data_IF_058491395508
#
_entry.id   IF_058491395508
#
_cell.length_a   1.000
_cell.length_b   1.000
_cell.length_c   1.000
_cell.angle_alpha   90.00
_cell.angle_beta   90.00
_cell.angle_gamma   90.00
#
_symmetry.space_group_name_H-M   'P 1'
#
loop_
_entity.id
_entity.type
_entity.pdbx_description
1 polymer ?
#
# COMPACT_ATOMS: atom_id res chain seq x y z
N UNK A 1 -39.18 34.88 52.39
CA UNK A 1 -38.34 35.34 51.20
C UNK A 1 -39.09 35.49 49.14
N UNK A 2 -39.12 36.41 48.91
CA UNK A 2 -40.20 36.58 47.79
C UNK A 2 -39.36 36.04 46.97
N UNK A 3 -40.18 35.30 45.70
CA UNK A 3 -40.04 34.46 44.46
C UNK A 3 -39.08 35.02 43.49
N UNK A 4 -38.89 36.41 43.88
CA UNK A 4 -37.54 36.89 42.67
C UNK A 4 -36.25 37.22 43.64
N UNK A 5 -36.15 37.18 44.96
CA UNK A 5 -34.95 37.01 45.69
C UNK A 5 -34.64 34.94 45.30
N UNK A 6 -35.24 34.18 45.19
CA UNK A 6 -35.03 32.51 44.80
C UNK A 6 -34.59 32.28 43.61
N UNK A 7 -35.21 33.90 42.52
CA UNK A 7 -35.06 33.50 40.68
C UNK A 7 -33.87 34.07 40.55
N UNK A 8 -33.16 35.09 41.39
CA UNK A 8 -32.08 35.32 41.29
C UNK A 8 -30.72 35.04 41.87
N UNK A 9 -31.10 34.18 43.13
CA UNK A 9 -29.75 33.09 43.50
C UNK A 9 -30.27 31.71 42.57
N UNK A 10 -30.74 31.23 42.04
CA UNK A 10 -30.72 30.44 40.91
C UNK A 10 -29.85 30.27 39.59
N UNK A 11 -30.17 31.84 39.23
CA UNK A 11 -29.34 32.24 38.09
C UNK A 11 -28.23 32.52 38.40
N UNK A 12 -27.58 33.44 39.62
CA UNK A 12 -26.08 33.14 39.66
C UNK A 12 -25.39 31.74 40.52
N UNK A 13 -25.86 30.90 40.97
CA UNK A 13 -25.78 29.59 40.54
C UNK A 13 -25.54 28.60 39.36
N UNK A 14 -26.33 29.11 38.61
CA UNK A 14 -25.86 28.88 36.72
C UNK A 14 -24.78 29.39 36.50
N UNK A 15 -24.48 30.69 36.35
CA UNK A 15 -23.65 31.52 36.14
C UNK A 15 -22.08 30.70 36.46
N UNK A 16 -22.20 30.75 37.95
CA UNK A 16 -20.81 29.81 38.27
C UNK A 16 -20.72 28.64 38.16
N UNK A 17 -21.55 27.37 38.02
CA UNK A 17 -21.64 26.45 37.18
C UNK A 17 -21.01 26.40 35.71
N UNK A 18 -21.40 27.49 34.84
CA UNK A 18 -20.96 27.36 33.84
C UNK A 18 -19.50 27.98 33.43
N UNK A 19 -19.09 28.63 34.65
CA UNK A 19 -17.95 29.71 34.46
C UNK A 19 -16.86 28.33 35.01
N UNK A 20 -16.86 27.59 35.82
CA UNK A 20 -16.69 26.61 36.40
C UNK A 20 -16.42 25.21 35.53
N UNK A 21 -16.99 24.94 34.62
CA UNK A 21 -17.31 24.05 33.66
C UNK A 21 -16.28 24.15 32.12
N UNK A 22 -16.14 25.87 32.10
CA UNK A 22 -15.36 27.08 30.70
C UNK A 22 -13.49 26.03 31.03
N UNK A 23 -13.07 26.19 32.72
CA UNK A 23 -12.43 26.08 33.39
C UNK A 23 -11.34 24.76 33.34
N UNK A 24 -12.16 23.80 32.82
CA UNK A 24 -11.39 22.36 33.57
C UNK A 24 -11.61 21.72 31.94
N UNK A 25 -11.78 22.08 30.93
CA UNK A 25 -11.47 21.31 29.62
C UNK A 25 -10.28 22.10 29.07
N UNK A 26 -9.26 21.92 29.77
CA UNK A 26 -7.33 21.88 29.45
C UNK A 26 -7.45 21.27 28.25
N UNK A 27 -7.31 21.42 26.53
CA UNK A 27 -7.20 20.34 25.66
C UNK A 27 -5.97 19.53 26.28
N UNK A 28 -6.19 18.06 26.39
CA UNK A 28 -5.12 17.61 26.57
C UNK A 28 -4.14 17.98 25.27
N UNK A 29 -3.49 18.49 25.41
CA UNK A 29 -2.21 18.46 24.64
C UNK A 29 -2.15 17.09 23.66
N UNK A 30 -2.64 17.24 22.50
CA UNK A 30 -2.69 15.62 21.81
C UNK A 30 -0.87 15.44 21.40
N UNK A 31 -0.37 14.65 22.38
CA UNK A 31 0.88 14.02 22.41
C UNK A 31 1.37 14.15 20.64
N UNK A 32 1.80 14.97 20.66
CA UNK A 32 2.73 14.59 19.22
C UNK A 32 3.28 13.83 19.40
N UNK A 33 2.81 12.82 18.43
CA UNK A 33 4.07 11.72 17.82
C UNK A 33 5.05 12.04 17.38
N UNK A 34 6.60 11.85 18.08
CA UNK A 34 7.63 12.18 17.82
C UNK A 34 7.20 11.83 16.12
N UNK A 35 7.91 12.80 15.43
CA UNK A 35 8.01 12.82 14.22
C UNK A 35 8.62 11.64 13.92
N UNK A 36 8.17 10.71 12.77
CA UNK A 36 8.86 9.43 12.70
C UNK A 36 10.07 10.35 12.35
N UNK A 37 11.67 9.90 12.89
CA UNK A 37 12.87 10.16 12.33
C UNK A 37 12.68 9.07 11.28
N UNK A 38 12.12 9.12 9.83
CA UNK A 38 11.73 8.68 8.38
C UNK A 38 13.91 9.48 8.09
N UNK A 39 14.41 8.28 7.34
CA UNK A 39 15.83 8.94 6.96
C UNK A 39 15.54 9.76 5.98
N UNK A 40 15.86 10.91 6.36
CA UNK A 40 16.05 11.67 5.59
C UNK A 40 17.12 12.07 4.73
N UNK A 41 17.81 10.83 4.34
CA UNK A 41 18.46 10.60 3.26
C UNK A 41 17.90 10.49 1.32
N UNK A 42 17.83 11.00 0.66
CA UNK A 42 17.50 10.99 -0.70
C UNK A 42 18.75 10.08 -1.56
N UNK A 43 17.71 9.65 -2.55
CA UNK A 43 18.72 8.56 -3.57
C UNK A 43 19.86 9.88 -3.84
N UNK A 44 21.21 9.36 -4.49
CA UNK A 44 21.67 10.41 -5.07
C UNK A 44 21.29 9.92 -6.67
N UNK A 45 21.73 10.97 -7.44
CA UNK A 45 21.85 10.67 -8.93
C UNK A 45 20.52 11.24 -9.56
N UNK A 46 19.96 11.47 -10.47
CA UNK A 46 19.24 11.70 -11.53
C UNK A 46 17.99 11.09 -11.42
N UNK A 47 16.65 11.53 -10.63
CA UNK A 47 15.71 10.80 -11.27
C UNK A 47 15.33 10.19 -12.41
N UNK A 48 14.83 9.19 -12.44
CA UNK A 48 14.36 8.11 -13.23
C UNK A 48 13.07 8.74 -14.08
N UNK A 49 13.11 8.85 -15.03
CA UNK A 49 12.08 9.15 -15.93
C UNK A 49 11.31 7.57 -16.33
N UNK A 50 9.96 7.39 -15.58
CA UNK A 50 9.21 6.20 -15.76
C UNK A 50 8.55 6.22 -16.55
N UNK A 51 8.19 5.71 -18.18
CA UNK A 51 7.23 6.08 -19.02
C UNK A 51 6.12 4.79 -18.58
N UNK A 52 5.03 5.81 -18.56
CA UNK A 52 3.24 5.31 -17.74
C UNK A 52 2.90 5.01 -18.80
N UNK A 53 2.30 3.69 -19.23
CA UNK A 53 1.75 3.17 -20.63
C UNK A 53 0.18 3.94 -20.54
N UNK A 54 0.04 3.66 -21.58
CA UNK A 54 -1.57 4.37 -21.97
C UNK A 54 -2.25 3.67 -20.47
N UNK A 55 -3.53 4.42 -20.66
CA UNK A 55 -4.62 3.94 -19.76
C UNK A 55 -4.06 4.49 -18.05
N UNK A 56 -2.95 4.39 -17.96
CA UNK A 56 -2.14 4.96 -16.47
C UNK A 56 -2.48 5.70 -16.09
N UNK A 57 -2.61 6.56 -14.92
CA UNK A 57 -2.04 7.96 -14.46
C UNK A 57 -1.06 8.42 -14.40
N UNK A 58 -0.52 9.49 -13.94
CA UNK A 58 1.04 9.85 -13.63
C UNK A 58 1.32 9.47 -12.34
N UNK A 59 2.60 8.52 -12.47
CA UNK A 59 3.21 7.80 -11.60
C UNK A 59 3.18 8.47 -10.50
N UNK A 60 2.94 7.95 -9.09
CA UNK A 60 2.57 9.03 -7.51
C UNK A 60 4.14 8.20 -7.41
N UNK A 61 5.03 9.97 -6.96
CA UNK A 61 6.42 9.54 -6.66
C UNK A 61 6.62 9.99 -5.07
N UNK A 62 7.10 9.94 -4.37
CA UNK A 62 6.94 10.30 -2.59
C UNK A 62 8.31 11.16 -3.26
N UNK A 63 8.31 12.57 -2.60
CA UNK A 63 9.05 13.16 -2.41
C UNK A 63 10.68 12.63 -1.77
N UNK A 64 10.55 12.33 -0.87
CA UNK A 64 11.61 11.55 0.04
C UNK A 64 11.89 9.99 -0.79
N UNK A 65 11.44 9.91 -2.01
CA UNK A 65 11.87 8.49 -2.56
C UNK A 65 11.78 8.80 -3.55
N UNK A 66 12.37 9.93 -4.69
CA UNK A 66 12.37 9.92 -6.51
C UNK A 66 13.32 8.70 -6.60
N UNK A 67 12.36 7.72 -7.82
CA UNK A 67 13.52 6.32 -7.96
C UNK A 67 14.50 6.91 -8.85
N UNK A 68 15.61 6.19 -8.52
CA UNK A 68 17.00 6.82 -10.10
C UNK A 68 17.20 5.22 -10.59
N UNK A 69 18.24 5.12 -11.45
CA UNK A 69 18.96 4.11 -11.91
C UNK A 69 19.04 2.46 -10.94
N UNK A 70 20.17 3.72 -9.99
CA UNK A 70 20.80 2.96 -8.89
C UNK A 70 19.85 2.57 -7.88
N UNK A 71 18.68 3.18 -7.47
CA UNK A 71 17.65 2.60 -6.21
C UNK A 71 16.91 1.37 -6.78
N UNK A 72 16.72 1.72 -8.38
CA UNK A 72 15.90 0.34 -9.05
C UNK A 72 16.30 -0.73 -9.02
N UNK A 73 17.96 -0.74 -9.65
CA UNK A 73 18.60 -1.94 -9.55
C UNK A 73 18.72 -2.67 -8.00
N UNK A 74 18.85 -1.50 -7.32
CA UNK A 74 19.28 -2.27 -5.80
C UNK A 74 17.73 -2.84 -5.17
N UNK A 75 16.73 -2.09 -5.45
CA UNK A 75 15.90 -2.76 -5.01
C UNK A 75 15.31 -4.20 -6.05
N UNK A 76 15.05 -3.96 -7.00
CA UNK A 76 15.37 -5.33 -7.45
C UNK A 76 16.32 -6.70 -7.44
N UNK A 77 17.08 -6.11 -6.96
CA UNK A 77 18.38 -6.91 -6.43
C UNK A 77 17.44 -7.63 -4.88
N UNK A 78 17.34 -6.30 -4.04
CA UNK A 78 16.65 -7.31 -2.50
C UNK A 78 15.23 -7.99 -3.27
N UNK A 79 14.58 -7.33 -3.60
CA UNK A 79 12.96 -8.20 -3.93
C UNK A 79 13.30 -9.43 -4.39
N UNK A 80 14.63 -9.90 -5.09
CA UNK A 80 15.02 -11.25 -5.13
C UNK A 80 15.60 -12.17 -4.44
N UNK A 81 15.92 -11.37 -3.33
CA UNK A 81 17.25 -11.93 -2.50
C UNK A 81 16.91 -12.68 -1.31
N UNK A 82 16.51 -13.64 -1.43
CA UNK A 82 16.33 -14.62 -0.12
C UNK A 82 16.70 -14.20 1.12
N UNK A 83 18.23 -13.52 1.41
CA UNK A 83 18.95 -13.51 2.22
C UNK A 83 17.93 -12.23 3.16
N UNK A 84 16.46 -12.29 2.89
CA UNK A 84 16.17 -11.05 3.76
C UNK A 84 14.98 -11.89 4.48
N UNK A 85 14.85 -13.35 4.58
CA UNK A 85 14.12 -14.13 4.77
C UNK A 85 14.99 -14.57 6.34
N UNK A 86 14.35 -15.38 7.66
CA UNK A 86 15.15 -15.68 8.45
C UNK A 86 15.95 -17.31 8.21
N UNK A 87 15.60 -17.95 6.94
CA UNK A 87 16.77 -19.26 6.91
C UNK A 87 17.34 -18.86 5.10
N UNK A 88 17.02 -18.08 4.70
CA UNK A 88 17.59 -17.73 3.28
C UNK A 88 16.52 -18.34 1.88
N UNK A 89 15.51 -18.82 2.36
CA UNK A 89 14.41 -19.98 1.94
C UNK A 89 13.92 -18.58 0.84
N UNK A 90 13.31 -17.72 1.30
CA UNK A 90 12.14 -16.49 1.00
C UNK A 90 12.27 -15.64 0.87
N UNK A 91 12.39 -15.31 -0.61
CA UNK A 91 12.16 -13.55 -1.02
C UNK A 91 10.90 -13.34 -1.08
N UNK A 92 10.52 -12.09 -1.96
CA UNK A 92 9.23 -11.16 -2.44
C UNK A 92 8.81 -11.66 -3.57
N UNK A 93 9.91 -12.32 -4.36
CA UNK A 93 9.57 -12.89 -5.68
C UNK A 93 8.92 -14.72 -5.68
N UNK A 94 9.05 -14.94 -3.88
CA UNK A 94 8.67 -16.36 -4.10
C UNK A 94 7.45 -16.80 -3.98
N UNK A 95 6.58 -15.21 -3.51
CA UNK A 95 5.19 -15.36 -3.16
C UNK A 95 4.28 -13.86 -4.40
N UNK A 96 5.18 -13.48 -4.71
CA UNK A 96 5.16 -12.57 -5.89
C UNK A 96 5.94 -12.64 -7.10
N UNK A 97 5.88 -13.68 -8.09
CA UNK A 97 6.31 -14.25 -9.17
C UNK A 97 6.08 -13.43 -10.35
N UNK A 98 6.90 -12.91 -11.26
CA UNK A 98 6.66 -12.44 -12.25
C UNK A 98 6.41 -13.37 -13.38
N UNK A 99 6.47 -14.14 -13.24
CA UNK A 99 5.85 -15.65 -14.13
C UNK A 99 4.42 -15.94 -13.94
N UNK A 100 3.70 -15.39 -12.65
CA UNK A 100 1.96 -15.56 -12.34
C UNK A 100 1.48 -14.17 -12.12
N UNK A 101 2.67 -13.38 -12.80
CA UNK A 101 2.05 -11.85 -12.99
C UNK A 101 2.43 -11.32 -11.47
N UNK A 102 3.60 -11.12 -10.90
CA UNK A 102 3.94 -10.48 -9.67
C UNK A 102 2.92 -11.25 -8.65
N UNK A 103 2.23 -12.38 -8.69
CA UNK A 103 1.38 -12.83 -7.75
C UNK A 103 1.95 -14.13 -7.42
N UNK A 104 0.94 -14.72 -6.85
CA UNK A 104 1.45 -16.19 -6.22
C UNK A 104 0.49 -17.32 -7.47
N UNK A 105 0.92 -18.41 -7.65
CA UNK A 105 0.03 -19.15 -8.89
C UNK A 105 -1.42 -20.09 -7.16
N UNK A 106 -0.33 -20.56 -6.27
CA UNK A 106 -1.16 -20.68 -5.16
C UNK A 106 -2.49 -19.92 -4.46
N UNK A 107 -3.40 -20.26 -4.18
CA UNK A 107 -4.07 -19.83 -3.50
C UNK A 107 -3.77 -19.02 -2.23
N UNK A 108 -2.96 -19.78 -1.77
CA UNK A 108 -1.86 -18.95 -0.57
C UNK A 108 0.00 -19.05 -0.42
N UNK A 109 0.45 -18.34 -0.15
CA UNK A 109 1.59 -18.96 -0.57
C UNK A 109 2.47 -19.32 0.88
N UNK A 110 3.22 -19.80 0.38
CA UNK A 110 4.03 -20.99 1.40
C UNK A 110 5.83 -19.55 1.85
N UNK A 111 5.37 -19.75 3.63
CA UNK A 111 7.16 -18.74 3.77
C UNK A 111 8.14 -19.84 4.37
N UNK A 112 8.85 -18.95 5.26
CA UNK A 112 9.80 -19.88 6.04
C UNK A 112 9.23 -21.23 6.75
N UNK A 113 9.97 -22.36 6.23
CA UNK A 113 9.65 -23.42 7.07
C UNK A 113 8.27 -23.89 6.54
N UNK A 114 7.94 -23.76 5.08
CA UNK A 114 6.49 -24.36 4.59
C UNK A 114 5.34 -23.77 5.49
N UNK A 115 5.48 -23.11 6.02
CA UNK A 115 4.14 -21.94 6.87
C UNK A 115 3.45 -21.76 5.93
N UNK A 116 1.92 -21.67 5.77
CA UNK A 116 1.04 -21.25 4.72
C UNK A 116 0.32 -19.90 5.53
N UNK A 117 0.49 -19.08 4.41
CA UNK A 117 -0.42 -17.95 4.93
C UNK A 117 -2.04 -17.99 4.80
N UNK A 118 -2.77 -16.98 5.07
CA UNK A 118 -4.18 -16.83 5.13
C UNK A 118 -4.45 -16.54 4.14
N UNK A 119 -4.06 -15.39 3.52
CA UNK A 119 -4.58 -14.94 1.95
C UNK A 119 -3.86 -14.63 0.77
N UNK A 120 -4.42 -15.11 -0.30
CA UNK A 120 -3.46 -14.43 -1.36
C UNK A 120 -2.58 -14.14 -1.66
N UNK A 121 -1.62 -13.88 -2.05
CA UNK A 121 -0.70 -12.58 -2.09
C UNK A 121 -1.10 -11.51 -3.96
N UNK A 122 -1.26 -10.73 -3.27
CA UNK A 122 -1.50 -9.59 -4.63
C UNK A 122 -0.75 -9.28 -5.23
N UNK A 123 -1.14 -8.68 -6.51
CA UNK A 123 -0.24 -8.98 -7.98
C UNK A 123 0.70 -7.15 -7.10
N UNK A 124 2.10 -7.51 -7.67
CA UNK A 124 2.51 -6.14 -7.57
C UNK A 124 2.34 -5.07 -8.92
N UNK A 125 2.18 -5.56 -9.59
CA UNK A 125 2.08 -4.52 -11.12
C UNK A 125 0.80 -3.72 -10.67
N UNK A 126 0.97 -2.65 -10.89
CA UNK A 126 0.95 -1.16 -10.44
C UNK A 126 0.13 -1.17 -9.29
N UNK A 127 0.81 -1.69 -8.70
CA UNK A 127 0.85 -1.03 -6.86
C UNK A 127 1.11 -0.03 -6.35
N UNK A 128 1.76 0.55 -7.07
CA UNK A 128 2.38 1.96 -6.48
C UNK A 128 0.91 3.51 -6.81
N UNK A 129 -0.30 2.78 -7.43
CA UNK A 129 -1.25 3.83 -7.52
C UNK A 129 -2.57 3.07 -6.65
N UNK A 130 -2.16 1.93 -5.72
CA UNK A 130 -2.85 1.80 -4.37
C UNK A 130 -3.03 3.00 -3.53
N UNK A 131 -4.29 3.73 -3.32
CA UNK A 131 -4.16 4.29 -1.85
C UNK A 131 -3.71 3.56 -0.56
N UNK A 132 -3.88 2.35 -0.32
CA UNK A 132 -3.59 1.75 0.86
C UNK A 132 -2.97 0.49 0.23
N UNK A 133 -2.24 -0.55 0.92
CA UNK A 133 -1.14 -1.38 0.74
C UNK A 133 -2.06 -2.62 1.66
N UNK A 134 -2.40 -4.05 0.86
CA UNK A 134 -2.83 -4.93 1.80
C UNK A 134 -4.22 -4.93 0.89
N UNK A 135 -4.74 -6.12 1.52
CA UNK A 135 -6.25 -6.83 1.08
C UNK A 135 -6.92 -5.69 2.36
N UNK A 136 -6.50 -5.25 3.32
CA UNK A 136 -6.83 -4.75 4.54
C UNK A 136 -6.56 -3.24 4.72
N UNK A 137 -5.33 -2.74 3.81
CA UNK A 137 -5.49 -1.45 3.35
C UNK A 137 -4.69 -0.68 4.84
N UNK A 138 -3.69 -2.21 5.81
CA UNK A 138 -3.24 -1.63 6.94
C UNK A 138 -1.63 -0.83 6.66
N UNK A 139 -1.45 -0.83 5.53
CA UNK A 139 -0.01 0.19 5.43
C UNK A 139 -0.05 1.08 4.46
N UNK A 140 -0.04 2.38 4.30
CA UNK A 140 -0.11 3.47 3.47
C UNK A 140 0.49 3.76 2.55
N UNK A 141 1.74 3.10 2.50
CA UNK A 141 2.67 2.88 1.49
C UNK A 141 3.08 1.85 1.23
N UNK A 142 4.12 1.64 -0.22
CA UNK A 142 4.72 0.91 -0.69
C UNK A 142 6.02 0.25 0.05
N UNK A 143 6.31 1.64 0.91
CA UNK A 143 7.76 1.34 1.68
C UNK A 143 7.40 0.53 3.08
N UNK A 144 5.79 1.15 3.80
CA UNK A 144 5.89 0.75 4.87
C UNK A 144 5.21 -0.83 4.73
N UNK A 145 4.66 -0.87 3.54
CA UNK A 145 4.13 -2.66 2.96
C UNK A 145 5.81 -3.50 3.28
N UNK A 146 6.30 -3.17 2.74
CA UNK A 146 7.85 -4.05 2.43
C UNK A 146 8.06 -4.17 3.73
N UNK A 147 7.75 -3.72 4.72
CA UNK A 147 8.58 -3.93 6.10
C UNK A 147 7.41 -5.16 7.08
N UNK A 148 6.41 -5.30 6.19
CA UNK A 148 5.52 -6.34 6.95
C UNK A 148 6.20 -7.86 7.02
N UNK A 149 5.82 -8.08 5.48
CA UNK A 149 6.34 -9.43 5.37
C UNK A 149 7.49 -10.08 6.08
N UNK A 150 8.76 -9.01 5.74
CA UNK A 150 10.48 -9.66 6.79
C UNK A 150 10.13 -10.04 7.92
N UNK A 151 9.05 -9.81 8.92
CA UNK A 151 8.88 -9.42 10.12
C UNK A 151 7.56 -10.56 10.11
N UNK A 152 6.92 -11.02 9.31
CA UNK A 152 5.34 -11.87 9.62
C UNK A 152 6.15 -13.45 10.21
N UNK A 153 5.81 -14.36 10.66
CA UNK A 153 6.04 -15.34 11.42
C UNK A 153 5.87 -16.50 10.46
N UNK A 154 4.60 -16.24 9.38
CA UNK A 154 4.51 -17.25 7.91
C UNK A 154 4.37 -16.79 6.71
N UNK A 155 5.69 -15.43 6.80
CA UNK A 155 5.90 -15.23 5.66
C UNK A 155 7.76 -15.67 5.40
N UNK A 156 8.38 -14.45 6.26
CA UNK A 156 9.78 -14.71 6.07
C UNK A 156 10.90 -14.61 7.38
N UNK A 157 9.47 -14.58 8.60
CA UNK A 157 9.87 -15.08 10.04
C UNK A 157 11.30 -14.48 10.06
N UNK A 158 11.45 -13.14 9.46
CA UNK A 158 12.81 -12.11 9.97
C UNK A 158 12.69 -11.55 11.11
N UNK A 159 13.96 -10.50 11.48
CA UNK A 159 13.52 -8.91 12.41
C UNK A 159 13.91 -7.93 11.05
N UNK A 160 13.99 -6.69 11.46
CA UNK A 160 14.63 -5.70 10.63
C UNK A 160 15.69 -5.61 11.29
N UNK A 161 16.22 -5.89 12.12
CA UNK A 161 18.02 -5.93 12.63
C UNK A 161 18.10 -6.55 12.20
N UNK A 162 17.74 -7.95 11.95
CA UNK A 162 18.66 -9.23 11.20
C UNK A 162 18.62 -8.95 9.95
N UNK A 163 18.14 -8.58 9.00
CA UNK A 163 17.48 -7.62 7.70
C UNK A 163 18.77 -7.07 7.38
N UNK A 164 19.11 -5.97 8.25
CA UNK A 164 20.17 -5.26 7.88
C UNK A 164 20.99 -5.59 8.19
N UNK A 165 21.36 -6.42 9.27
CA UNK A 165 22.85 -7.01 9.58
C UNK A 165 23.09 -7.97 8.51
N UNK A 166 22.51 -8.92 8.14
CA UNK A 166 22.95 -9.54 6.66
C UNK A 166 23.39 -8.87 5.50
N UNK A 167 22.10 -7.68 4.98
CA UNK A 167 22.61 -6.90 3.86
C UNK A 167 24.32 -5.55 4.26
N UNK A 168 24.28 -5.64 5.58
CA UNK A 168 25.27 -4.96 5.88
C UNK A 168 26.43 -5.79 5.86
N UNK A 169 26.34 -7.02 6.46
CA UNK A 169 27.32 -7.90 6.34
C UNK A 169 28.22 -8.02 4.95
N UNK A 170 27.45 -8.02 3.67
CA UNK A 170 28.01 -8.47 2.31
C UNK A 170 28.13 -7.37 1.70
N UNK A 171 29.49 -6.92 1.16
CA UNK A 171 30.08 -5.85 0.90
C UNK A 171 29.75 -5.08 -0.95
N UNK A 172 29.22 -5.84 -1.25
CA UNK A 172 28.13 -5.86 -2.74
C UNK A 172 27.10 -5.16 -2.19
N UNK A 173 26.43 -5.63 -1.35
CA UNK A 173 25.08 -4.25 -0.70
C UNK A 173 26.11 -2.73 -0.30
N UNK A 174 26.69 -3.34 1.05
CA UNK A 174 27.35 -1.63 1.10
C UNK A 174 28.03 -0.82 0.08
N UNK A 175 28.59 -1.73 -1.39
CA UNK A 175 28.97 -0.50 -2.32
C UNK A 175 27.20 -0.12 -2.88
N UNK A 176 26.23 -1.15 -3.30
CA UNK A 176 25.10 -0.60 -3.90
C UNK A 176 24.47 0.35 -3.62
N UNK A 177 24.33 0.19 -1.82
CA UNK A 177 23.98 1.39 -1.47
C UNK A 177 24.61 2.51 -1.58
N UNK A 178 25.86 2.82 -1.03
CA UNK A 178 26.65 3.80 -1.48
C UNK A 178 26.13 4.38 -2.48
N UNK A 179 26.14 3.75 -3.97
CA UNK A 179 26.10 4.38 -5.04
C UNK A 179 24.73 4.98 -5.21
N UNK A 180 23.35 4.18 -4.29
CA UNK A 180 21.95 4.86 -4.25
C UNK A 180 21.94 5.81 -3.63
N UNK A 181 22.10 5.78 -2.19
CA UNK A 181 21.81 6.38 -1.39
C UNK A 181 22.83 7.21 -0.60
N UNK A 182 24.36 7.27 -1.20
CA UNK A 182 25.40 8.76 -0.62
C UNK A 182 25.69 7.45 0.50
N UNK A 183 25.55 6.70 1.14
CA UNK A 183 25.97 6.29 2.61
C UNK A 183 25.75 4.43 2.43
N UNK A 184 27.33 4.01 3.52
CA UNK A 184 27.59 2.59 3.68
C UNK A 184 26.65 2.29 4.92
N UNK A 185 25.79 3.24 5.99
CA UNK A 185 25.44 2.91 6.80
C UNK A 185 23.63 2.78 6.49
N UNK A 186 23.76 0.87 6.21
CA UNK A 186 22.31 0.56 6.07
C UNK A 186 21.15 0.65 6.92
N UNK A 187 20.35 0.98 6.57
CA UNK A 187 18.79 1.24 7.11
C UNK A 187 18.06 0.15 7.01
N UNK A 188 16.86 0.11 7.87
CA UNK A 188 15.68 -0.80 6.91
C UNK A 188 15.07 0.24 6.16
N UNK A 189 15.02 1.55 6.67
CA UNK A 189 14.01 2.48 5.25
C UNK A 189 14.93 2.79 4.03
N UNK A 190 15.91 2.39 4.36
CA UNK A 190 16.45 2.19 2.73
C UNK A 190 16.93 1.12 2.42
N UNK A 191 16.27 0.35 2.45
CA UNK A 191 16.34 -0.89 2.17
C UNK A 191 14.88 -1.36 1.51
N UNK A 192 13.54 -0.87 2.10
CA UNK A 192 12.25 -0.32 1.88
C UNK A 192 12.02 0.20 0.81
N UNK A 193 12.69 1.15 1.26
CA UNK A 193 12.74 2.63 -0.06
C UNK A 193 13.36 2.10 -1.09
N UNK A 194 14.23 1.46 -1.15
CA UNK A 194 14.72 0.79 -2.37
C UNK A 194 14.08 -0.76 -3.01
N UNK A 195 13.56 -0.90 -2.54
CA UNK A 195 12.72 -1.95 -3.03
C UNK A 195 10.99 -1.85 -3.87
N UNK A 196 10.43 -0.59 -3.10
CA UNK A 196 9.76 0.26 -3.42
C UNK A 196 9.81 1.22 -4.85
N UNK A 197 11.23 1.60 -5.12
CA UNK A 197 11.92 1.96 -6.22
C UNK A 197 11.42 0.83 -6.87
N UNK A 198 11.51 0.04 -7.11
CA UNK A 198 11.91 -0.92 -7.85
C UNK A 198 10.15 -1.00 -8.04
N UNK A 199 9.43 -1.34 -7.21
CA UNK A 199 8.12 -1.72 -7.29
C UNK A 199 7.38 -1.19 -8.46
N UNK A 200 7.57 0.59 -8.26
CA UNK A 200 6.89 1.54 -8.96
C UNK A 200 7.97 1.24 -10.43
N UNK A 201 8.42 0.50 -10.76
CA UNK A 201 8.58 0.31 -12.03
C UNK A 201 7.61 -0.66 -12.59
N UNK A 202 7.52 -1.54 -12.01
CA UNK A 202 6.22 -2.96 -12.30
C UNK A 202 5.14 -2.43 -12.76
N UNK A 203 4.93 -1.45 -13.92
CA UNK A 203 3.92 -1.26 -14.79
C UNK A 203 3.14 -2.23 -15.61
N UNK A 204 1.70 -1.78 -15.47
CA UNK A 204 0.94 -2.77 -17.16
C UNK A 204 0.03 -2.27 -17.16
N UNK A 205 0.07 -1.71 -18.13
CA UNK A 205 -1.11 -0.88 -19.48
C UNK A 205 -1.02 -1.12 -20.53
N UNK A 206 -1.46 -0.10 -21.51
CA UNK A 206 -1.83 -0.10 -23.08
C UNK A 206 -2.41 -1.11 -23.58
N UNK A 207 -3.36 -1.87 -22.51
CA UNK A 207 -4.33 -3.34 -22.54
C UNK A 207 -5.21 -3.36 -24.33
N UNK A 208 -5.45 -3.98 -24.93
CA UNK A 208 -7.05 -3.73 -25.73
C UNK A 208 -7.91 -3.31 -24.95
N UNK A 209 -8.34 -3.17 -23.80
CA UNK A 209 -8.96 -1.78 -23.37
C UNK A 209 -8.69 -0.48 -23.23
N UNK A 210 -7.72 -0.29 -22.82
CA UNK A 210 -7.00 1.67 -22.89
C UNK A 210 -6.73 1.46 -24.64
N UNK A 211 -6.16 0.55 -25.30
CA UNK A 211 -6.00 1.18 -26.75
C UNK A 211 -7.41 1.38 -27.55
N UNK A 212 -8.72 0.79 -27.14
CA UNK A 212 -10.19 0.82 -27.73
C UNK A 212 -10.62 2.17 -26.83
N UNK A 213 -10.38 2.59 -25.53
CA UNK A 213 -10.86 3.82 -24.85
C UNK A 213 -10.37 4.90 -24.64
N UNK A 214 -8.88 4.70 -24.47
CA UNK A 214 -8.16 6.14 -24.42
C UNK A 214 -7.42 6.09 -25.79
N UNK A 215 -7.28 5.32 -26.54
CA UNK A 215 -6.01 5.12 -27.93
C UNK A 215 -6.77 5.35 -29.20
N UNK A 216 -8.47 5.33 -28.68
CA UNK A 216 -9.26 5.08 -29.47
C UNK A 216 -9.04 4.34 -30.90
N UNK A 217 -8.98 3.04 -30.72
CA UNK A 217 -8.88 2.36 -31.37
C UNK A 217 -9.87 1.16 -31.34
N UNK A 218 -10.72 1.43 -32.56
CA UNK A 218 -11.75 0.44 -32.23
C UNK A 218 -12.24 -0.80 -32.62
N UNK A 219 -10.93 -1.18 -33.16
CA UNK A 219 -10.34 -2.99 -33.31
C UNK A 219 -9.91 -3.16 -32.12
N UNK A 220 -9.52 -3.00 -31.00
CA UNK A 220 -8.27 -3.33 -29.85
C UNK A 220 -9.50 -4.08 -29.53
N UNK A 221 -10.75 -3.96 -29.40
CA UNK A 221 -11.56 -4.78 -28.68
C UNK A 221 -12.55 -5.68 -29.41
N UNK A 222 -12.52 -6.86 -29.22
CA UNK A 222 -13.66 -7.96 -30.29
C UNK A 222 -15.02 -7.24 -29.76
N UNK A 223 -16.02 -7.97 -30.53
CA UNK A 223 -17.88 -7.13 -30.50
C UNK A 223 -17.75 -7.62 -29.13
N UNK A 224 -17.71 -9.09 -28.56
CA UNK A 224 -18.46 -9.51 -27.75
C UNK A 224 -18.03 -8.40 -26.11
N UNK A 225 -16.56 -8.14 -26.44
CA UNK A 225 -16.23 -7.44 -25.25
C UNK A 225 -16.43 -6.37 -25.45
N UNK A 226 -17.22 -5.46 -26.37
CA UNK A 226 -17.59 -4.24 -26.32
C UNK A 226 -18.62 -4.38 -25.72
N UNK A 227 -20.06 -5.25 -26.18
CA UNK A 227 -20.95 -5.90 -25.46
C UNK A 227 -20.61 -5.87 -23.79
N UNK A 228 -19.62 -6.63 -23.62
CA UNK A 228 -19.50 -6.74 -21.80
C UNK A 228 -19.18 -5.14 -21.29
N UNK A 229 -18.21 -4.72 -21.88
CA UNK A 229 -18.09 -3.15 -21.65
C UNK A 229 -19.32 -2.24 -21.18
N UNK A 230 -20.42 -2.20 -21.87
CA UNK A 230 -21.91 -1.88 -22.27
C UNK A 230 -22.41 -2.53 -20.94
N UNK A 231 -22.20 -3.78 -20.65
CA UNK A 231 -22.57 -4.39 -20.35
C UNK A 231 -22.12 -3.66 -18.57
N UNK A 232 -20.88 -3.85 -18.44
CA UNK A 232 -20.38 -3.40 -17.13
C UNK A 232 -20.61 -1.91 -16.89
N UNK A 233 -20.43 -0.98 -17.49
CA UNK A 233 -20.73 0.36 -17.42
C UNK A 233 -22.47 0.89 -17.42
N UNK A 234 -23.64 0.03 -17.76
CA UNK A 234 -24.86 0.18 -18.04
C UNK A 234 -25.43 -0.01 -16.15
N UNK A 235 -26.10 0.84 -15.34
CA UNK A 235 -26.59 1.00 -14.30
C UNK A 235 -27.94 0.08 -14.26
N UNK A 236 -28.59 -0.34 -14.54
CA UNK A 236 -29.46 -1.08 -15.27
C UNK A 236 -29.22 -2.28 -15.37
N UNK A 237 -27.94 -3.22 -15.66
CA UNK A 237 -27.29 -4.40 -16.10
C UNK A 237 -26.32 -4.83 -14.95
N UNK A 238 -24.85 -4.46 -15.60
CA UNK A 238 -23.93 -5.18 -14.65
C UNK A 238 -23.54 -3.93 -13.47
N UNK A 239 -23.91 -2.55 -13.69
CA UNK A 239 -23.85 -1.17 -12.76
C UNK A 239 -22.08 -1.81 -12.01
N UNK A 240 -21.27 -2.62 -12.66
CA UNK A 240 -19.62 -2.77 -12.09
C UNK A 240 -18.77 -2.06 -11.64
N UNK A 241 -18.42 -0.19 -12.72
CA UNK A 241 -18.34 0.46 -12.79
C UNK A 241 -18.28 1.81 -11.65
N UNK A 242 -19.29 1.26 -10.98
CA UNK A 242 -19.66 2.19 -9.50
C UNK A 242 -18.74 1.93 -8.93
N UNK A 243 -17.56 1.02 -8.37
CA UNK A 243 -16.57 0.18 -7.57
C UNK A 243 -15.79 0.33 -8.66
N UNK A 244 -15.84 -0.09 -9.86
CA UNK A 244 -14.55 0.00 -10.80
C UNK A 244 -14.29 0.70 -11.42
N UNK A 245 -13.98 1.65 -11.28
CA UNK A 245 -14.22 3.29 -11.63
C UNK A 245 -13.51 3.46 -12.97
N UNK A 246 -13.85 3.99 -14.31
CA UNK A 246 -13.20 4.48 -15.70
C UNK A 246 -13.23 5.71 -15.17
N UNK A 247 -12.17 6.49 -15.42
CA UNK A 247 -12.10 7.65 -15.22
C UNK A 247 -11.93 8.39 -16.93
N UNK A 248 -11.89 9.45 -17.06
CA UNK A 248 -11.57 10.01 -18.10
C UNK A 248 -10.74 9.90 -19.06
N UNK A 249 -9.22 10.01 -18.82
CA UNK A 249 -8.06 9.58 -19.24
C UNK A 249 -7.32 7.86 -18.53
N UNK A 250 -7.97 7.80 -17.59
CA UNK A 250 -7.11 6.51 -17.46
C UNK A 250 -8.33 5.66 -16.76
N UNK A 251 -8.22 4.65 -16.36
CA UNK A 251 -8.62 3.75 -15.61
C UNK A 251 -7.91 2.37 -14.83
N UNK A 252 -8.07 2.71 -13.30
CA UNK A 252 -7.96 2.10 -12.66
C UNK A 252 -8.60 0.39 -12.07
N UNK A 253 -9.90 0.35 -12.45
CA UNK A 253 -10.99 -0.30 -12.16
C UNK A 253 -11.18 -0.22 -10.76
N UNK A 254 -11.22 0.77 -9.74
CA UNK A 254 -11.60 1.13 -8.48
C UNK A 254 -11.56 2.27 -8.28
N UNK A 255 -12.30 2.42 -7.02
CA UNK A 255 -12.89 3.52 -6.25
C UNK A 255 -11.57 3.96 -5.04
N UNK A 256 -10.68 3.17 -5.16
CA UNK A 256 -10.16 2.78 -3.36
C UNK A 256 -10.32 3.20 -2.11
N UNK A 257 -11.72 2.14 -2.48
CA UNK A 257 -12.89 2.14 -1.25
C UNK A 257 -12.82 0.54 -0.82
N UNK A 258 -13.20 0.53 0.29
CA UNK A 258 -14.02 -0.99 0.64
C UNK A 258 -14.96 -0.64 0.89
N UNK A 259 -15.75 -1.79 0.45
CA UNK A 259 -17.04 -2.30 0.17
C UNK A 259 -17.40 -3.42 1.31
N UNK A 260 -18.47 -3.33 1.50
CA UNK A 260 -19.11 -4.80 2.35
C UNK A 260 -19.83 -5.73 1.24
N UNK A 261 -19.13 -6.47 0.59
CA UNK A 261 -19.72 -7.76 -0.24
C UNK A 261 -20.34 -8.84 0.55
N UNK A 262 -20.67 -9.52 1.63
CA UNK A 262 -20.84 -10.39 2.18
C UNK A 262 -20.02 -11.42 1.77
N UNK A 263 -19.11 -10.99 1.80
CA UNK A 263 -18.01 -12.41 1.98
C UNK A 263 -17.53 -12.74 3.16
N UNK A 264 -17.46 -13.90 3.79
CA UNK A 264 -17.58 -14.33 4.70
C UNK A 264 -18.24 -14.47 5.79
N UNK A 265 -19.54 -13.86 5.38
CA UNK A 265 -20.79 -14.05 6.40
C UNK A 265 -20.85 -15.85 5.90
N UNK A 266 -21.39 -16.73 7.22
CA UNK A 266 -21.64 -17.65 7.15
C UNK A 266 -22.88 -17.92 7.21
N UNK A 267 -23.98 -19.35 6.82
CA UNK A 267 -24.77 -20.10 6.88
C UNK A 267 -26.18 -19.06 8.02
N UNK A 268 -25.51 -18.75 8.96
CA UNK A 268 -26.23 -17.91 10.02
C UNK A 268 -26.61 -16.52 9.64
N UNK A 269 -25.71 -16.03 8.72
CA UNK A 269 -25.94 -14.51 8.50
C UNK A 269 -24.97 -13.45 9.50
N UNK A 270 -23.73 -14.52 10.01
CA UNK A 270 -23.20 -13.93 11.00
C UNK A 270 -21.66 -13.48 10.46
N UNK A 271 -21.03 -12.14 10.73
CA UNK A 271 -19.53 -12.15 9.98
C UNK A 271 -18.46 -12.89 11.23
N UNK A 272 -18.53 -14.22 11.65
CA UNK A 272 -17.71 -14.71 12.54
C UNK A 272 -16.16 -14.85 12.04
N UNK A 273 -16.33 -14.45 11.35
CA UNK A 273 -14.74 -15.06 10.74
C UNK A 273 -13.84 -13.51 9.95
N UNK A 274 -13.85 -12.33 10.49
CA UNK A 274 -12.65 -11.27 9.67
C UNK A 274 -11.48 -11.81 8.80
N UNK A 275 -11.19 -12.87 9.57
CA UNK A 275 -10.10 -13.50 9.28
C UNK A 275 -9.49 -14.23 8.08
N UNK A 276 -10.33 -14.23 7.10
CA UNK A 276 -10.18 -14.96 5.98
C UNK A 276 -9.74 -14.26 5.01
N UNK A 277 -10.14 -12.73 5.17
CA UNK A 277 -9.08 -11.98 4.32
C UNK A 277 -7.79 -11.30 4.72
#
# INVERSE_FOLDING_TARGET
MSSEKIRVIMLFAFFIALVAFAVTYSPTSALSRPADQRSSVLPIGKPLQIKVPLGLPPLPVPADNPPTAETVALGRRLYYDPALSADNTISCASCHSPQAGFTDRNKFSLGVGQKKGTRHSPTVINSAYNALQFWDGRAPTLEEQAKGPMVNPVEMASTHADVVKRVQANPQYVALFKQAWGTDQITIDLVVKSIASFERTVLSGNSPFDRFYYGHDKKALSAAAQRGLQIFTDPKKGNCAVCHTIGREYALFTDNKFHNLGIGIDANGDFSRPRAF
#
